data_IF_612097815633
#
_entry.id   IF_612097815633
#
_cell.length_a   1.000
_cell.length_b   1.000
_cell.length_c   1.000
_cell.angle_alpha   90.00
_cell.angle_beta   90.00
_cell.angle_gamma   90.00
#
_symmetry.space_group_name_H-M   'P 1'
#
loop_
_entity.id
_entity.type
_entity.pdbx_description
1 polymer ?
#
# COMPACT_ATOMS: atom_id res chain seq x y z
N UNK A 1 -20.55 44.58 -1.05
CA UNK A 1 -20.69 44.04 -2.51
C UNK A 1 -19.33 42.66 -1.81
N UNK A 2 -19.44 41.98 -0.61
CA UNK A 2 -18.81 40.82 -0.37
C UNK A 2 -19.46 39.18 -0.78
N UNK A 3 -20.92 39.89 -0.94
CA UNK A 3 -21.43 38.29 -1.42
C UNK A 3 -21.81 37.85 -2.34
N UNK A 4 -20.76 38.66 -3.90
CA UNK A 4 -21.18 38.06 -5.25
C UNK A 4 -19.83 37.60 -5.33
N UNK A 5 -18.80 37.76 -4.61
CA UNK A 5 -17.46 37.03 -5.03
C UNK A 5 -17.15 35.93 -4.66
N UNK A 6 -18.12 35.63 -3.51
CA UNK A 6 -18.27 33.68 -2.84
C UNK A 6 -18.48 32.83 -4.69
N UNK A 7 -19.34 33.52 -4.66
CA UNK A 7 -20.94 32.71 -5.94
C UNK A 7 -19.82 32.45 -7.38
N UNK A 8 -18.74 33.57 -7.56
CA UNK A 8 -17.72 33.56 -8.70
C UNK A 8 -16.69 32.29 -8.57
N UNK A 9 -16.36 32.98 -7.37
CA UNK A 9 -15.34 31.87 -6.81
C UNK A 9 -15.17 30.83 -7.03
N UNK A 10 -16.75 29.90 -6.36
CA UNK A 10 -17.34 28.86 -7.10
C UNK A 10 -17.64 28.43 -8.09
N UNK A 11 -17.90 29.13 -8.80
CA UNK A 11 -18.01 28.62 -10.52
C UNK A 11 -16.80 28.29 -10.73
N UNK A 12 -15.95 29.16 -10.60
CA UNK A 12 -14.64 29.58 -11.40
C UNK A 12 -13.61 28.10 -11.10
N UNK A 13 -14.25 27.39 -9.56
CA UNK A 13 -13.61 26.32 -9.01
C UNK A 13 -14.12 25.67 -9.47
N UNK A 14 -15.36 25.28 -9.64
CA UNK A 14 -15.95 24.37 -10.56
C UNK A 14 -15.79 23.75 -12.07
N UNK A 15 -16.14 25.25 -12.78
CA UNK A 15 -14.95 25.02 -14.28
C UNK A 15 -13.47 24.65 -14.26
N UNK A 16 -12.75 25.15 -13.18
CA UNK A 16 -11.28 24.18 -13.08
C UNK A 16 -11.40 22.87 -12.30
N UNK A 17 -12.44 23.01 -11.84
CA UNK A 17 -12.41 20.62 -11.57
C UNK A 17 -13.11 20.47 -13.27
N UNK A 18 -14.31 20.94 -14.14
CA UNK A 18 -14.58 20.41 -15.23
C UNK A 18 -13.75 20.55 -16.26
N UNK A 19 -12.73 21.52 -16.32
CA UNK A 19 -11.50 21.15 -17.33
C UNK A 19 -10.39 20.37 -16.92
N UNK A 20 -10.21 19.87 -15.42
CA UNK A 20 -9.47 18.93 -15.49
C UNK A 20 -9.76 17.56 -15.72
N UNK A 21 -11.39 17.18 -16.07
CA UNK A 21 -11.62 16.25 -16.42
C UNK A 21 -11.88 15.78 -17.89
N UNK A 22 -11.51 17.26 -18.59
CA UNK A 22 -11.82 17.54 -19.55
C UNK A 22 -10.70 18.22 -20.76
N UNK A 23 -9.23 17.92 -20.17
CA UNK A 23 -8.15 17.01 -20.57
C UNK A 23 -8.86 16.43 -21.94
N UNK A 24 -8.08 16.53 -23.47
CA UNK A 24 -8.89 16.08 -24.39
C UNK A 24 -8.03 14.46 -24.36
N UNK A 25 -8.60 14.00 -24.07
CA UNK A 25 -8.72 11.90 -24.60
C UNK A 25 -8.24 12.83 -25.95
N UNK A 26 -6.94 12.75 -25.97
CA UNK A 26 -5.90 12.68 -26.98
C UNK A 26 -5.91 10.91 -27.21
N UNK A 27 -6.99 10.63 -28.31
CA UNK A 27 -6.79 9.64 -28.83
C UNK A 27 -5.25 9.57 -29.90
N UNK A 28 -4.51 8.96 -28.79
CA UNK A 28 -3.48 8.78 -29.41
C UNK A 28 -3.47 7.70 -30.41
N UNK A 29 -2.73 8.34 -31.62
CA UNK A 29 -2.85 7.25 -33.10
C UNK A 29 -2.10 6.26 -32.77
N UNK A 30 -3.22 4.79 -32.92
CA UNK A 30 -2.73 3.67 -32.81
C UNK A 30 -1.19 3.17 -33.59
N UNK A 31 -0.16 3.52 -32.37
CA UNK A 31 1.39 3.72 -33.25
C UNK A 31 1.82 2.44 -32.02
N UNK A 32 2.60 1.38 -31.81
CA UNK A 32 2.85 0.27 -31.42
C UNK A 32 3.79 0.99 -29.85
N UNK A 33 3.53 1.64 -28.94
CA UNK A 33 4.44 2.34 -27.99
C UNK A 33 3.07 1.68 -26.53
N UNK A 34 4.41 1.29 -25.92
CA UNK A 34 3.66 1.15 -24.65
C UNK A 34 3.18 2.54 -23.83
N UNK A 35 4.31 3.12 -23.73
CA UNK A 35 4.07 4.08 -23.19
C UNK A 35 4.28 5.72 -23.91
N UNK A 36 3.81 7.08 -23.53
CA UNK A 36 3.98 8.03 -24.07
C UNK A 36 4.12 9.35 -22.94
N UNK A 37 4.55 10.15 -23.23
CA UNK A 37 5.32 11.71 -22.58
C UNK A 37 4.88 12.65 -23.07
N UNK A 38 3.79 13.19 -23.08
CA UNK A 38 2.77 14.20 -23.92
C UNK A 38 2.73 13.56 -25.44
N UNK A 39 3.51 14.03 -26.43
CA UNK A 39 2.90 13.26 -27.59
C UNK A 39 4.19 12.30 -28.23
N UNK A 40 5.15 11.95 -27.37
CA UNK A 40 6.10 11.20 -27.41
C UNK A 40 6.02 9.99 -27.13
N UNK A 41 6.65 9.07 -27.87
CA UNK A 41 5.70 7.66 -27.57
C UNK A 41 6.94 6.64 -26.91
N UNK A 42 6.76 5.58 -26.55
CA UNK A 42 8.11 4.93 -25.92
C UNK A 42 7.79 3.63 -25.81
N UNK A 43 8.74 2.68 -26.28
CA UNK A 43 8.29 1.26 -26.46
C UNK A 43 8.27 0.16 -24.98
N UNK A 44 8.57 0.85 -23.97
CA UNK A 44 8.94 0.76 -22.95
C UNK A 44 8.61 0.97 -21.76
N UNK A 45 8.14 1.09 -20.53
CA UNK A 45 8.22 1.96 -19.61
C UNK A 45 9.95 2.23 -19.45
N UNK A 46 10.50 1.19 -18.97
CA UNK A 46 11.57 2.13 -18.63
C UNK A 46 12.74 3.67 -19.58
N UNK A 47 12.30 3.14 -20.71
CA UNK A 47 12.37 4.04 -21.63
C UNK A 47 11.73 5.36 -21.46
N UNK A 48 10.60 5.09 -21.14
CA UNK A 48 9.98 6.87 -20.93
C UNK A 48 10.42 6.93 -19.51
N UNK A 49 10.77 6.18 -18.08
CA UNK A 49 11.40 6.65 -17.22
C UNK A 49 12.58 7.43 -17.45
N UNK A 50 13.43 6.73 -18.27
CA UNK A 50 14.89 7.77 -18.67
C UNK A 50 14.84 8.83 -19.79
N UNK A 51 13.45 8.93 -20.20
CA UNK A 51 13.50 10.40 -21.09
C UNK A 51 12.79 11.36 -20.39
N UNK A 52 11.86 11.45 -19.14
CA UNK A 52 11.29 12.20 -18.78
C UNK A 52 11.81 12.91 -17.87
N UNK A 53 11.31 14.04 -17.71
CA UNK A 53 12.11 14.77 -16.98
C UNK A 53 11.36 15.20 -15.43
N UNK A 54 11.81 16.12 -14.47
CA UNK A 54 10.99 16.06 -13.54
C UNK A 54 10.00 16.77 -13.24
N UNK A 55 8.75 16.44 -13.13
CA UNK A 55 7.32 16.51 -12.94
C UNK A 55 6.73 15.92 -14.56
N UNK A 56 7.07 15.39 -15.25
CA UNK A 56 6.24 14.25 -16.37
C UNK A 56 5.27 13.25 -16.06
N UNK A 57 4.44 13.49 -16.97
CA UNK A 57 3.86 12.46 -16.48
C UNK A 57 3.74 11.45 -17.54
N UNK A 58 4.06 9.97 -17.19
CA UNK A 58 3.89 8.55 -18.10
C UNK A 58 2.71 8.32 -18.42
N UNK A 59 2.40 7.88 -19.29
CA UNK A 59 0.85 7.32 -19.87
C UNK A 59 1.16 5.81 -20.14
N UNK A 60 0.73 4.57 -20.06
CA UNK A 60 0.76 3.42 -19.86
C UNK A 60 -0.51 3.42 -21.24
N UNK A 61 -0.33 2.83 -22.25
CA UNK A 61 -1.03 2.24 -23.30
C UNK A 61 -1.21 1.43 -23.85
N UNK A 62 -0.32 0.27 -23.76
CA UNK A 62 -0.40 -1.46 -23.65
C UNK A 62 0.41 -1.74 -22.49
N UNK A 63 0.77 -3.34 -22.73
CA UNK A 63 1.26 -4.22 -21.02
C UNK A 63 2.42 -3.89 -21.56
N UNK A 64 3.53 -3.75 -21.09
CA UNK A 64 5.03 -4.10 -20.74
C UNK A 64 5.35 -5.47 -20.30
N UNK A 65 5.76 -6.07 -21.99
CA UNK A 65 6.27 -7.64 -20.92
C UNK A 65 8.10 -7.32 -21.45
N UNK A 66 8.49 -6.87 -21.65
CA UNK A 66 10.20 -6.78 -21.59
C UNK A 66 10.33 -6.91 -20.20
N UNK A 67 11.61 -7.86 -19.77
CA UNK A 67 12.54 -7.91 -18.68
C UNK A 67 13.49 -6.64 -18.51
N UNK A 68 12.84 -5.27 -17.41
CA UNK A 68 13.56 -4.78 -17.30
C UNK A 68 13.82 -4.35 -15.83
N UNK A 69 14.67 -4.14 -15.12
CA UNK A 69 15.29 -3.28 -13.94
C UNK A 69 15.62 -2.12 -14.11
N UNK A 70 14.31 -1.39 -13.46
CA UNK A 70 15.39 0.04 -13.89
C UNK A 70 14.94 1.31 -12.39
N UNK A 71 15.82 1.99 -12.73
CA UNK A 71 15.61 3.18 -11.50
C UNK A 71 15.02 4.39 -12.00
N UNK A 72 14.14 5.01 -11.18
CA UNK A 72 13.19 6.52 -11.14
C UNK A 72 13.85 7.08 -10.15
N UNK A 73 14.41 7.96 -10.65
CA UNK A 73 15.11 9.22 -10.18
C UNK A 73 14.93 10.85 -10.49
N UNK A 74 13.81 10.84 -10.71
CA UNK A 74 12.90 12.04 -10.95
C UNK A 74 11.08 12.11 -10.43
N UNK A 75 11.10 12.96 -9.73
CA UNK A 75 9.73 13.08 -9.46
C UNK A 75 8.84 13.00 -10.62
N UNK A 76 8.12 12.10 -11.03
CA UNK A 76 7.29 11.69 -12.03
C UNK A 76 5.27 11.60 -11.27
N UNK A 77 4.87 11.20 -12.45
CA UNK A 77 3.79 10.29 -12.31
C UNK A 77 3.60 9.13 -13.28
N UNK A 78 3.36 8.36 -13.12
CA UNK A 78 3.00 7.09 -13.58
C UNK A 78 1.62 6.81 -13.99
N UNK A 79 0.47 6.78 -15.09
CA UNK A 79 -0.59 6.58 -14.86
C UNK A 79 -0.10 4.94 -15.80
N UNK A 80 -0.66 3.78 -15.09
CA UNK A 80 -0.67 2.66 -15.18
C UNK A 80 -1.91 2.07 -16.00
N UNK A 81 -3.17 3.08 -15.91
CA UNK A 81 -4.31 2.60 -16.70
C UNK A 81 -4.69 1.60 -17.12
N UNK A 82 -4.32 0.39 -16.03
CA UNK A 82 -5.03 -1.21 -15.76
C UNK A 82 -3.95 -2.18 -16.77
N UNK A 83 -2.87 -1.40 -16.82
CA UNK A 83 -2.14 -2.20 -17.93
C UNK A 83 -0.63 -3.06 -17.00
N UNK A 84 -0.42 -4.44 -17.38
CA UNK A 84 0.34 -4.97 -16.76
C UNK A 84 1.99 -4.94 -17.31
N UNK A 85 2.88 -4.84 -16.31
CA UNK A 85 4.06 -4.46 -15.91
C UNK A 85 5.01 -6.35 -16.15
N UNK A 86 4.80 -7.07 -16.52
CA UNK A 86 5.02 -8.66 -16.59
C UNK A 86 6.08 -8.65 -15.39
N UNK A 87 7.17 -8.47 -16.25
CA UNK A 87 8.65 -8.47 -16.10
C UNK A 87 9.40 -7.17 -15.16
N UNK A 88 8.51 -6.14 -15.13
CA UNK A 88 9.35 -4.71 -14.33
C UNK A 88 9.52 -4.75 -12.92
N UNK A 89 10.99 -4.52 -12.68
CA UNK A 89 10.92 -3.94 -11.36
C UNK A 89 11.43 -2.77 -11.47
N UNK A 90 11.02 -2.06 -10.39
CA UNK A 90 11.40 -0.24 -10.05
C UNK A 90 12.35 -0.10 -8.96
N UNK A 91 13.09 0.67 -8.77
CA UNK A 91 14.51 1.48 -7.79
C UNK A 91 13.32 2.54 -7.60
N UNK A 92 13.52 3.37 -7.05
CA UNK A 92 13.50 5.03 -6.47
C UNK A 92 14.45 5.22 -5.93
N UNK A 93 15.28 6.48 -6.70
CA UNK A 93 16.31 6.60 -5.74
C UNK A 93 16.33 8.40 -5.68
N UNK A 94 16.67 8.55 -4.45
CA UNK A 94 17.07 9.75 -4.17
C UNK A 94 15.81 10.40 -3.06
N UNK A 95 15.86 12.06 -3.12
CA UNK A 95 14.90 12.61 -2.26
C UNK A 95 13.91 13.37 -3.69
N UNK A 96 13.01 11.89 -4.00
CA UNK A 96 11.79 12.52 -5.01
C UNK A 96 10.41 11.73 -4.69
N UNK A 97 9.72 12.32 -5.13
CA UNK A 97 8.11 11.67 -5.23
C UNK A 97 7.42 11.51 -6.50
N UNK A 98 7.48 10.08 -6.76
CA UNK A 98 6.44 9.22 -7.65
C UNK A 98 5.33 9.13 -7.14
N UNK A 99 4.41 9.21 -7.49
CA UNK A 99 3.16 9.01 -7.81
C UNK A 99 2.39 7.79 -8.83
N UNK A 100 2.03 6.49 -8.19
CA UNK A 100 2.07 6.02 -8.89
C UNK A 100 0.38 5.71 -9.40
N UNK A 101 -0.12 6.04 -10.42
CA UNK A 101 -1.55 5.92 -10.47
C UNK A 101 -2.44 4.49 -11.50
N UNK A 102 -3.47 3.72 -10.99
CA UNK A 102 -4.47 2.86 -11.72
C UNK A 102 -5.89 3.14 -11.94
N UNK A 103 -6.20 3.87 -12.49
CA UNK A 103 -7.68 4.23 -12.25
C UNK A 103 -8.32 3.01 -12.93
N UNK A 104 -8.20 2.40 -13.93
CA UNK A 104 -8.85 1.21 -14.31
C UNK A 104 -8.66 -0.02 -12.93
N UNK A 105 -7.93 0.36 -12.40
CA UNK A 105 -8.01 -0.91 -10.90
C UNK A 105 -7.90 -2.36 -11.26
N UNK A 106 -6.93 -2.35 -12.50
CA UNK A 106 -5.98 -4.10 -12.93
C UNK A 106 -5.16 -4.07 -13.19
N UNK A 107 -4.10 -3.36 -12.95
CA UNK A 107 -2.24 -2.75 -13.49
C UNK A 107 -2.05 -3.91 -12.51
N UNK A 108 -0.95 -4.70 -13.09
CA UNK A 108 -0.29 -5.94 -12.49
C UNK A 108 1.44 -5.52 -12.31
N UNK A 109 2.33 -6.00 -11.77
CA UNK A 109 3.89 -5.05 -11.96
C UNK A 109 4.08 -6.85 -11.42
N UNK A 110 5.26 -7.21 -12.38
CA UNK A 110 6.14 -8.42 -11.78
C UNK A 110 5.34 -9.46 -11.70
N UNK A 111 4.57 -9.69 -12.53
CA UNK A 111 3.61 -10.87 -12.31
C UNK A 111 4.31 -12.57 -12.65
N UNK A 112 5.39 -12.21 -13.69
CA UNK A 112 6.24 -13.49 -13.75
C UNK A 112 7.42 -13.63 -12.55
N UNK A 113 7.78 -12.31 -11.68
CA UNK A 113 8.55 -12.69 -10.82
C UNK A 113 9.97 -13.33 -11.14
N UNK A 114 10.58 -12.23 -12.45
CA UNK A 114 11.48 -13.42 -13.20
C UNK A 114 12.82 -12.34 -12.44
N UNK A 115 12.34 -11.18 -11.99
CA UNK A 115 13.92 -10.27 -11.91
C UNK A 115 13.11 -9.42 -10.47
N UNK A 116 14.58 -9.11 -9.31
CA UNK A 116 14.35 -8.05 -8.40
C UNK A 116 15.31 -7.12 -8.03
N UNK A 117 15.22 -5.85 -7.17
CA UNK A 117 16.40 -5.54 -6.81
C UNK A 117 16.85 -5.60 -5.90
N UNK A 118 18.65 -6.15 -6.10
CA UNK A 118 18.98 -6.69 -4.74
C UNK A 118 19.05 -5.46 -3.68
N UNK A 119 18.70 -5.57 -2.39
CA UNK A 119 18.16 -4.38 -2.07
C UNK A 119 19.71 -4.21 -1.07
N UNK A 120 20.46 -2.97 -0.87
CA UNK A 120 21.62 -2.79 -0.16
C UNK A 120 21.17 -1.79 0.92
N UNK A 121 20.19 -1.06 1.13
CA UNK A 121 20.02 -1.02 2.70
C UNK A 121 19.67 -1.71 3.98
N UNK A 122 19.61 -2.43 3.72
CA UNK A 122 19.24 -3.81 4.38
C UNK A 122 20.49 -5.14 4.63
N UNK A 123 21.64 -4.06 5.63
CA UNK A 123 22.79 -4.60 5.87
C UNK A 123 22.89 -6.36 6.14
N UNK A 124 21.94 -7.33 6.66
CA UNK A 124 21.99 -8.67 7.24
C UNK A 124 21.39 -9.25 6.36
N UNK A 125 20.91 -8.88 4.80
CA UNK A 125 21.21 -10.65 4.35
C UNK A 125 20.89 -9.91 2.70
N UNK A 126 21.72 -10.22 1.92
CA UNK A 126 22.55 -10.40 0.87
C UNK A 126 21.54 -11.09 -0.27
N UNK A 127 20.48 -11.63 0.33
CA UNK A 127 19.45 -12.39 -0.66
C UNK A 127 18.35 -11.85 -0.60
N UNK A 128 17.90 -10.50 -0.22
CA UNK A 128 16.63 -9.64 -0.40
C UNK A 128 16.42 -9.46 -1.80
N UNK A 129 15.25 -9.27 -2.16
CA UNK A 129 15.10 -9.05 -3.13
C UNK A 129 13.57 -8.37 -3.67
N UNK A 130 13.58 -6.79 -4.43
CA UNK A 130 12.00 -6.03 -3.88
C UNK A 130 12.01 -6.30 -5.95
N UNK A 131 10.40 -6.30 -5.63
CA UNK A 131 9.62 -5.37 -7.01
C UNK A 131 10.39 -3.86 -7.01
N UNK A 132 9.21 -3.22 -5.86
CA UNK A 132 9.70 -1.93 -5.43
C UNK A 132 10.95 -1.94 -4.69
N UNK A 133 11.69 -0.73 -4.94
CA UNK A 133 12.74 -0.97 -4.08
C UNK A 133 12.77 0.94 -3.66
N UNK A 134 12.92 1.65 -2.77
CA UNK A 134 12.77 2.87 -2.35
C UNK A 134 14.31 3.15 -1.30
N UNK A 135 14.83 3.92 -1.89
CA UNK A 135 16.55 4.11 -0.80
C UNK A 135 16.47 5.53 -1.53
N UNK A 136 17.25 6.66 -0.63
CA UNK A 136 17.86 7.48 -0.85
C UNK A 136 16.62 8.83 -0.33
N UNK A 137 15.71 8.25 0.22
CA UNK A 137 14.74 9.42 0.59
C UNK A 137 13.38 9.71 -0.06
N UNK A 138 13.59 8.32 -0.69
CA UNK A 138 12.16 8.63 -1.59
C UNK A 138 10.53 8.62 -1.14
N UNK A 139 9.83 8.89 -1.78
CA UNK A 139 8.46 9.10 -1.49
C UNK A 139 7.70 8.20 -2.28
N UNK A 140 7.05 7.37 -2.42
CA UNK A 140 6.19 6.60 -3.28
C UNK A 140 4.77 6.56 -3.16
N UNK A 141 3.89 7.02 -4.05
CA UNK A 141 1.96 6.93 -3.76
C UNK A 141 1.62 5.93 -4.60
N UNK A 142 1.20 5.28 -3.98
CA UNK A 142 0.47 4.11 -5.18
C UNK A 142 -0.73 4.52 -5.14
N UNK A 143 -2.15 4.52 -5.82
CA UNK A 143 -3.35 4.57 -5.99
C UNK A 143 -3.58 4.53 -6.99
N UNK A 144 -4.52 2.97 -6.57
CA UNK A 144 -4.98 1.27 -7.08
C UNK A 144 -6.43 1.10 -6.43
N UNK A 145 -7.00 -0.72 -6.77
CA UNK A 145 -7.62 -0.43 -6.28
C UNK A 145 -7.66 -2.01 -5.81
N UNK A 146 -7.89 -2.51 -4.30
CA UNK A 146 -7.29 -3.50 -3.41
C UNK A 146 -7.75 -4.64 -3.99
N UNK A 147 -7.37 -5.76 -4.31
CA UNK A 147 -7.43 -6.80 -5.15
C UNK A 147 -7.28 -6.61 -6.55
N UNK A 148 -7.32 -5.35 -6.84
CA UNK A 148 -7.26 -5.43 -8.47
C UNK A 148 -5.37 -4.80 -8.84
N UNK A 149 -5.03 -3.31 -8.44
CA UNK A 149 -3.50 -3.47 -8.47
C UNK A 149 -2.93 -3.91 -8.03
N UNK A 150 -1.85 -4.99 -8.64
CA UNK A 150 -1.12 -6.13 -7.84
C UNK A 150 0.41 -5.84 -7.79
N UNK A 151 1.13 -5.64 -7.19
CA UNK A 151 2.76 -5.77 -6.90
C UNK A 151 3.32 -7.07 -6.37
N UNK A 152 3.99 -7.63 -7.20
CA UNK A 152 4.18 -8.97 -7.14
C UNK A 152 5.73 -9.10 -6.68
N UNK A 153 6.09 -9.83 -5.47
CA UNK A 153 7.55 -10.45 -4.84
C UNK A 153 8.53 -9.93 -6.38
N UNK A 154 9.48 -9.66 -5.58
CA UNK A 154 10.86 -9.34 -7.10
C UNK A 154 10.90 -10.58 -7.16
N UNK A 155 11.76 -11.40 -6.95
CA UNK A 155 12.61 -12.50 -7.65
C UNK A 155 12.18 -13.85 -7.17
N UNK A 156 10.90 -14.68 -8.08
CA UNK A 156 10.32 -15.73 -7.62
C UNK A 156 10.92 -16.63 -6.59
N UNK A 157 11.05 -17.00 -5.18
CA UNK A 157 11.84 -18.09 -4.46
C UNK A 157 11.03 -19.23 -4.45
N UNK A 158 12.00 -19.73 -4.27
CA UNK A 158 11.47 -21.75 -4.63
C UNK A 158 11.80 -22.09 -3.51
N UNK A 159 12.99 -22.01 -2.76
CA UNK A 159 12.96 -22.50 -1.82
C UNK A 159 13.03 -21.85 -0.27
N UNK A 160 12.57 -21.05 0.13
CA UNK A 160 12.95 -19.81 1.01
C UNK A 160 14.45 -19.09 1.06
N UNK A 161 15.10 -20.08 1.06
CA UNK A 161 16.49 -20.01 1.74
C UNK A 161 17.27 -18.88 0.75
N UNK A 162 17.14 -19.31 -0.29
CA UNK A 162 17.87 -18.43 -1.62
C UNK A 162 17.92 -17.55 -1.74
N UNK A 163 16.42 -16.91 -2.15
CA UNK A 163 15.87 -15.39 -2.51
C UNK A 163 14.74 -14.93 -1.58
N UNK A 164 15.00 -14.06 -0.88
CA UNK A 164 13.99 -13.20 0.23
C UNK A 164 13.27 -12.39 -0.37
N UNK A 165 12.21 -12.82 -1.68
CA UNK A 165 11.66 -11.89 -2.00
C UNK A 165 10.57 -10.98 -1.03
N UNK A 166 10.20 -9.96 -1.79
CA UNK A 166 9.27 -8.46 -0.90
C UNK A 166 8.91 -7.98 -2.25
N UNK A 167 7.58 -7.87 -2.33
CA UNK A 167 6.50 -6.92 -3.07
C UNK A 167 7.44 -5.56 -3.22
N UNK A 168 7.91 -4.90 -1.47
CA UNK A 168 8.10 -3.90 -1.51
C UNK A 168 9.34 -3.43 -0.58
N UNK A 169 10.18 -2.96 -0.84
CA UNK A 169 11.19 -2.91 0.48
C UNK A 169 10.89 -1.22 0.78
N UNK A 170 11.03 -0.69 1.50
CA UNK A 170 11.25 0.77 2.08
C UNK A 170 11.96 1.09 2.70
N UNK A 171 13.28 1.37 2.04
CA UNK A 171 14.68 1.71 2.22
C UNK A 171 14.84 2.92 3.57
N UNK A 172 15.88 2.93 4.45
CA UNK A 172 15.83 4.11 5.56
C UNK A 172 15.83 5.57 4.84
N UNK A 173 14.84 5.98 5.71
CA UNK A 173 13.82 7.81 5.36
C UNK A 173 13.26 8.01 4.48
N UNK A 174 12.75 6.29 3.73
CA UNK A 174 11.65 6.71 2.72
C UNK A 174 10.64 6.31 3.05
N UNK A 175 9.65 6.50 2.32
CA UNK A 175 8.11 6.75 2.37
C UNK A 175 7.28 5.94 1.09
N UNK A 176 6.74 4.77 1.98
CA UNK A 176 5.93 4.21 1.22
C UNK A 176 4.21 4.36 1.57
N UNK A 177 3.37 5.01 0.57
CA UNK A 177 2.17 5.08 0.95
C UNK A 177 1.31 3.80 -0.05
N UNK A 178 0.34 3.63 0.07
CA UNK A 178 -0.27 2.77 -0.89
C UNK A 178 -1.99 2.90 -0.50
N UNK A 179 -2.69 3.34 -1.42
CA UNK A 179 -4.11 3.81 -1.32
C UNK A 179 -4.93 2.72 -1.93
N UNK A 180 -5.20 1.62 -2.02
CA UNK A 180 -6.10 0.98 -2.88
C UNK A 180 -4.70 0.33 -3.50
N UNK A 181 -4.94 -1.55 -3.34
CA UNK A 181 -4.07 -2.44 -3.81
C UNK A 181 -3.48 -3.60 -3.24
N UNK A 182 -2.56 -4.72 -3.59
CA UNK A 182 -2.34 -5.68 -3.42
C UNK A 182 -0.58 -5.91 -3.29
N UNK A 183 -0.48 -5.92 -2.50
CA UNK A 183 1.13 -6.97 -2.57
C UNK A 183 1.10 -8.50 -2.16
N UNK A 184 1.68 -8.90 -2.97
CA UNK A 184 1.56 -10.38 -3.70
C UNK A 184 3.03 -10.87 -3.35
N UNK A 185 3.12 -11.80 -2.55
CA UNK A 185 4.45 -12.59 -2.30
C UNK A 185 4.41 -14.12 -2.19
N UNK A 186 5.57 -14.87 -2.14
CA UNK A 186 5.32 -16.01 -2.19
C UNK A 186 5.29 -17.04 -0.93
N UNK A 187 5.25 -16.56 0.16
CA UNK A 187 4.35 -17.11 1.37
C UNK A 187 5.67 -18.50 1.69
N UNK A 188 7.23 -18.31 1.51
CA UNK A 188 7.95 -19.06 2.24
C UNK A 188 8.53 -18.35 2.93
N UNK A 189 9.31 -19.24 4.13
CA UNK A 189 9.82 -18.18 5.31
C UNK A 189 10.79 -17.26 4.36
N UNK A 190 10.93 -16.20 5.17
CA UNK A 190 11.85 -14.69 5.09
C UNK A 190 11.50 -13.94 3.57
N UNK A 191 10.12 -14.76 3.38
CA UNK A 191 9.75 -13.77 1.84
C UNK A 191 8.59 -12.82 2.47
N UNK A 192 7.99 -11.76 2.20
CA UNK A 192 6.97 -10.87 2.70
C UNK A 192 6.51 -10.03 1.60
N UNK A 193 5.22 -9.12 2.53
CA UNK A 193 4.82 -8.50 1.86
C UNK A 193 5.47 -7.53 1.17
N UNK A 194 5.54 -6.93 2.33
CA UNK A 194 6.72 -5.39 2.62
C UNK A 194 7.42 -5.25 3.47
N UNK A 195 8.92 -5.16 3.35
CA UNK A 195 9.63 -4.78 4.41
C UNK A 195 10.27 -3.18 4.71
N UNK A 196 10.18 -2.86 5.94
CA UNK A 196 10.57 -1.75 6.06
C UNK A 196 11.79 -1.37 6.66
N UNK A 197 12.80 -1.00 6.30
CA UNK A 197 14.71 -0.62 6.51
C UNK A 197 15.00 0.91 7.72
N UNK A 198 14.95 0.66 8.80
CA UNK A 198 14.98 1.48 10.07
C UNK A 198 14.15 2.31 10.13
N UNK A 199 14.54 3.62 9.71
CA UNK A 199 13.37 4.86 9.67
C UNK A 199 12.42 4.88 8.28
N UNK A 200 12.37 4.03 8.05
CA UNK A 200 11.45 3.90 6.99
C UNK A 200 9.93 4.23 7.03
N UNK A 201 9.36 4.70 6.56
CA UNK A 201 7.96 4.89 6.59
C UNK A 201 6.39 4.04 6.07
N UNK A 202 5.66 3.58 6.28
CA UNK A 202 5.13 2.72 5.96
C UNK A 202 3.36 3.48 6.33
N UNK A 203 2.83 3.71 5.18
CA UNK A 203 1.19 4.37 5.15
C UNK A 203 0.42 3.16 4.27
N UNK A 204 -0.66 2.48 4.93
CA UNK A 204 -1.48 2.00 4.26
C UNK A 204 -2.72 1.63 4.53
N UNK A 205 -3.32 2.26 3.35
CA UNK A 205 -4.80 2.83 2.92
C UNK A 205 -5.79 1.76 2.45
N UNK A 206 -6.59 1.28 2.83
CA UNK A 206 -7.39 -0.02 1.81
C UNK A 206 -6.26 -0.93 1.04
N UNK A 207 -5.73 -1.83 1.39
CA UNK A 207 -5.11 -2.70 0.92
C UNK A 207 -4.99 -4.36 1.01
N UNK A 208 -4.80 -5.13 0.37
CA UNK A 208 -4.88 -6.64 0.34
C UNK A 208 -2.94 -7.14 0.16
N UNK A 209 -2.60 -7.65 1.67
CA UNK A 209 -1.39 -8.21 1.59
C UNK A 209 -1.25 -9.89 1.69
N UNK A 210 -1.29 -10.43 0.13
CA UNK A 210 -1.67 -12.07 0.18
C UNK A 210 -0.34 -12.95 -0.95
N UNK A 211 -0.53 -13.76 -0.20
CA UNK A 211 0.36 -14.75 -1.01
C UNK A 211 -0.03 -15.43 -1.95
N UNK A 212 1.02 -15.66 -2.82
CA UNK A 212 0.73 -16.32 -4.83
C UNK A 212 0.60 -17.94 -4.57
N UNK A 213 1.58 -18.23 -3.22
CA UNK A 213 1.72 -20.05 -3.22
C UNK A 213 0.44 -20.21 -1.93
N UNK A 214 0.96 -21.61 -1.75
CA UNK A 214 -0.08 -22.25 -0.71
C UNK A 214 1.20 -22.34 0.80
N UNK A 215 2.01 -21.57 0.28
CA UNK A 215 2.75 -22.39 1.23
C UNK A 215 2.49 -21.08 2.68
N UNK A 216 2.72 -20.98 3.69
CA UNK A 216 1.98 -20.52 5.10
C UNK A 216 3.54 -20.20 5.57
N UNK A 217 4.44 -19.99 5.55
CA UNK A 217 5.62 -19.14 5.88
C UNK A 217 5.41 -17.82 5.24
N UNK A 218 6.76 -16.75 5.59
CA UNK A 218 6.60 -15.33 5.38
C UNK A 218 5.47 -14.51 5.69
N UNK A 219 5.76 -12.96 6.19
CA UNK A 219 5.42 -12.35 6.85
C UNK A 219 4.43 -11.20 5.90
N UNK A 220 3.11 -10.64 6.28
CA UNK A 220 2.51 -9.66 5.19
C UNK A 220 3.45 -8.96 5.14
N UNK A 221 4.02 -8.21 6.67
CA UNK A 221 4.79 -6.67 6.87
C UNK A 221 5.88 -7.13 7.48
N UNK A 222 7.31 -6.62 7.86
CA UNK A 222 8.62 -7.31 8.02
C UNK A 222 9.26 -6.18 8.20
N UNK A 223 9.97 -5.91 9.65
CA UNK A 223 10.57 -4.77 9.84
C UNK A 223 11.53 -4.84 10.40
N UNK A 224 12.57 -4.09 10.12
CA UNK A 224 14.35 -4.50 10.21
C UNK A 224 14.73 -4.07 11.98
N UNK A 225 14.04 -2.53 12.42
CA UNK A 225 13.63 -2.28 13.41
C UNK A 225 12.34 -1.88 13.76
N UNK A 226 11.77 -2.36 14.71
CA UNK A 226 10.57 -1.52 15.41
C UNK A 226 10.04 -0.54 15.13
N UNK A 227 8.89 -0.43 14.54
CA UNK A 227 8.65 1.47 14.26
C UNK A 227 8.20 1.69 15.73
N UNK A 228 8.35 3.63 15.53
CA UNK A 228 8.39 4.77 15.97
C UNK A 228 7.54 5.55 16.46
N UNK A 229 7.23 6.34 17.14
CA UNK A 229 6.31 7.56 16.95
C UNK A 229 7.40 8.84 15.67
N UNK A 230 8.45 8.71 15.40
CA UNK A 230 8.66 9.74 14.51
C UNK A 230 8.35 9.21 13.13
N UNK A 231 8.66 7.81 12.88
CA UNK A 231 8.20 6.76 11.90
C UNK A 231 6.91 5.55 11.88
N UNK A 232 6.12 5.78 12.28
CA UNK A 232 4.81 5.24 12.41
C UNK A 232 4.81 4.00 11.51
N UNK A 233 4.07 3.04 11.78
CA UNK A 233 3.00 2.31 11.15
C UNK A 233 1.61 2.62 10.89
N UNK A 234 1.38 3.38 10.37
CA UNK A 234 -0.22 3.35 9.56
C UNK A 234 -1.09 3.11 8.73
N UNK A 235 -2.08 2.22 9.29
CA UNK A 235 -2.82 1.11 8.65
C UNK A 235 -4.24 1.94 9.03
N UNK A 236 -5.34 2.24 7.64
CA UNK A 236 -6.31 2.74 7.92
C UNK A 236 -7.13 1.57 7.11
N UNK A 237 -6.54 1.09 6.26
CA UNK A 237 -7.44 -0.78 6.63
C UNK A 237 -6.75 -1.78 5.41
N UNK A 238 -7.18 -2.94 5.54
CA UNK A 238 -6.55 -3.75 4.74
C UNK A 238 -6.64 -5.45 5.39
N UNK A 239 -6.33 -6.16 4.59
CA UNK A 239 -6.33 -7.61 4.71
C UNK A 239 -4.91 -8.41 4.73
N UNK A 240 -4.88 -8.73 5.42
CA UNK A 240 -3.05 -9.38 5.44
C UNK A 240 -2.98 -11.08 5.47
N UNK A 241 -2.04 -11.54 4.53
CA UNK A 241 -1.92 -13.32 5.47
C UNK A 241 -1.09 -12.92 5.45
N UNK A 242 -0.76 -14.14 6.50
CA UNK A 242 0.70 -14.16 7.42
C UNK A 242 1.14 -12.81 8.40
N UNK A 243 2.10 -13.52 9.34
CA UNK A 243 2.26 -12.64 10.20
C UNK A 243 3.03 -11.24 10.24
N UNK A 244 3.24 -10.25 11.33
CA UNK A 244 4.15 -9.17 11.15
C UNK A 244 5.75 -9.40 12.18
N UNK A 245 7.10 -9.05 11.69
CA UNK A 245 7.79 -9.60 11.91
C UNK A 245 8.55 -8.64 12.00
N UNK A 246 9.53 -8.70 12.92
CA UNK A 246 10.66 -7.52 13.38
C UNK A 246 12.20 -8.02 13.33
N UNK A 247 12.82 -8.11 13.03
CA UNK A 247 14.73 -7.76 13.01
C UNK A 247 15.11 -8.02 14.28
N UNK A 248 14.64 -6.69 14.84
CA UNK A 248 15.29 -6.04 16.09
C UNK A 248 14.49 -6.12 17.55
N UNK A 249 15.21 -6.25 18.41
CA UNK A 249 14.26 -5.64 19.70
C UNK A 249 14.52 -4.38 20.48
N UNK A 250 13.17 -4.09 20.60
CA UNK A 250 13.18 -2.57 20.96
C UNK A 250 12.18 -2.66 22.18
N UNK A 251 12.34 -1.25 23.21
CA UNK A 251 10.73 -1.11 23.95
C UNK A 251 9.99 0.10 23.77
N UNK A 252 8.60 0.20 23.36
CA UNK A 252 7.74 1.00 22.65
C UNK A 252 6.59 1.09 23.33
N UNK A 253 6.16 2.21 23.63
CA UNK A 253 4.95 2.62 24.64
C UNK A 253 4.64 1.69 25.56
N UNK A 254 6.70 1.48 26.53
CA UNK A 254 6.22 0.58 27.45
C UNK A 254 6.28 -1.03 27.14
N UNK A 255 6.03 -1.43 26.22
CA UNK A 255 6.11 -2.75 25.76
C UNK A 255 7.89 -3.15 24.81
N UNK A 256 7.82 -4.18 25.73
CA UNK A 256 9.43 -5.03 25.22
C UNK A 256 8.73 -5.31 24.17
N UNK A 257 9.41 -5.12 22.64
CA UNK A 257 9.65 -6.41 21.62
C UNK A 257 10.62 -7.00 21.36
N UNK A 258 10.84 -7.99 21.09
CA UNK A 258 11.87 -9.37 20.92
C UNK A 258 12.10 -9.21 19.42
N UNK A 259 13.09 -9.44 19.22
CA UNK A 259 13.04 -9.77 17.74
C UNK A 259 12.11 -11.31 17.67
N UNK A 260 11.38 -11.56 16.14
CA UNK A 260 10.36 -12.97 15.52
C UNK A 260 9.15 -12.05 15.20
N UNK A 261 8.52 -13.03 15.31
CA UNK A 261 6.95 -12.78 15.16
C UNK A 261 6.38 -11.75 16.11
N UNK A 262 5.29 -10.94 15.85
CA UNK A 262 4.75 -10.14 16.87
C UNK A 262 3.16 -11.04 17.01
N UNK A 263 2.89 -10.70 18.51
CA UNK A 263 1.46 -11.22 18.89
C UNK A 263 0.33 -9.73 18.20
N UNK A 264 -0.90 -10.13 18.33
CA UNK A 264 -1.22 -8.92 18.24
C UNK A 264 -1.37 -8.14 19.07
N UNK A 265 -1.41 -8.69 20.33
CA UNK A 265 -0.85 -7.66 21.52
C UNK A 265 -0.07 -7.07 21.22
N UNK A 266 0.81 -7.23 21.30
CA UNK A 266 2.32 -6.60 20.74
C UNK A 266 1.98 -5.25 20.00
N UNK A 267 1.66 -5.81 18.36
CA UNK A 267 1.03 -4.63 17.39
C UNK A 267 0.42 -3.78 17.71
N UNK A 268 -1.01 -3.83 18.54
CA UNK A 268 -2.34 -2.71 18.83
C UNK A 268 -1.20 -1.68 20.10
N UNK A 269 -0.36 -2.72 20.96
CA UNK A 269 0.18 -1.17 21.87
C UNK A 269 1.33 -0.83 21.43
N UNK A 270 2.37 -1.47 20.50
CA UNK A 270 3.43 -0.71 20.33
C UNK A 270 3.48 -0.46 19.10
N UNK A 271 2.93 -0.57 17.60
CA UNK A 271 3.05 -0.54 16.82
C UNK A 271 1.90 0.38 16.54
N UNK A 272 0.88 0.24 16.63
CA UNK A 272 -0.57 0.96 16.21
C UNK A 272 -0.24 2.31 17.15
N UNK A 273 -0.51 3.49 16.46
CA UNK A 273 -0.37 4.71 17.10
C UNK A 273 -2.32 5.00 16.96
N UNK A 274 -2.88 5.19 17.77
CA UNK A 274 -4.78 4.84 17.68
C UNK A 274 -4.95 6.40 17.42
N UNK A 275 -3.66 7.70 18.18
CA UNK A 275 -3.86 8.92 17.94
C UNK A 275 -3.99 9.57 16.78
N UNK A 276 -3.62 8.75 15.58
CA UNK A 276 -3.32 9.06 13.96
C UNK A 276 -4.04 7.81 13.52
N UNK A 277 -4.75 7.14 14.18
CA UNK A 277 -5.71 6.62 13.01
C UNK A 277 -5.59 5.09 12.68
N UNK A 278 -4.64 4.79 13.38
CA UNK A 278 -4.49 3.46 13.63
C UNK A 278 -5.47 2.26 14.34
N UNK A 279 -5.91 1.20 14.05
CA UNK A 279 -6.53 0.00 14.88
C UNK A 279 -6.26 -1.61 13.72
N UNK A 280 -6.69 -2.12 15.18
CA UNK A 280 -7.16 -3.49 14.28
C UNK A 280 -8.57 -4.27 14.87
N UNK A 281 -9.66 -4.22 13.17
CA UNK A 281 -10.75 -5.15 13.76
C UNK A 281 -10.12 -6.20 13.39
N UNK A 282 -10.40 -7.59 14.49
CA UNK A 282 -9.58 -8.71 14.33
C UNK A 282 -10.91 -10.02 14.37
N UNK A 283 -10.93 -10.26 13.23
CA UNK A 283 -12.12 -11.30 12.92
C UNK A 283 -11.35 -12.94 13.22
N UNK A 284 -11.73 -13.71 14.53
CA UNK A 284 -10.77 -14.77 14.95
C UNK A 284 -11.59 -16.12 14.32
N UNK A 285 -12.72 -15.95 13.65
CA UNK A 285 -13.53 -17.19 12.78
C UNK A 285 -12.92 -17.53 11.76
N UNK A 286 -11.61 -16.79 11.81
CA UNK A 286 -11.15 -17.58 10.06
C UNK A 286 -9.81 -18.38 10.43
N UNK A 287 -10.05 -19.78 10.29
CA UNK A 287 -9.04 -20.31 10.71
C UNK A 287 -7.61 -20.59 10.32
N UNK A 288 -6.44 -20.02 10.99
CA UNK A 288 -4.57 -20.15 10.97
C UNK A 288 -4.70 -19.91 9.81
N UNK A 289 -4.35 -19.40 8.72
CA UNK A 289 -3.26 -19.20 7.84
C UNK A 289 -3.43 -17.42 7.09
N UNK A 290 -4.31 -16.67 7.48
CA UNK A 290 -4.38 -14.94 7.69
C UNK A 290 -4.57 -14.41 8.72
N UNK A 291 -4.53 -13.01 8.60
CA UNK A 291 -5.36 -12.52 9.67
C UNK A 291 -6.05 -10.74 9.29
N UNK A 292 -7.02 -10.72 9.15
CA UNK A 292 -7.60 -9.30 8.42
C UNK A 292 -8.31 -8.78 9.64
N UNK A 293 -7.19 -7.15 8.59
CA UNK A 293 -7.34 -5.84 10.03
C UNK A 293 -8.33 -5.05 9.14
N UNK A 294 -9.72 -5.16 9.83
CA UNK A 294 -10.80 -3.97 9.23
C UNK A 294 -10.20 -3.16 10.08
N UNK A 295 -10.65 -1.70 9.33
CA UNK A 295 -10.70 -0.61 9.83
C UNK A 295 -11.25 0.37 9.07
N UNK A 296 -12.83 0.21 9.86
CA UNK A 296 -13.39 1.43 9.45
C UNK A 296 -13.55 2.85 9.15
N UNK A 297 -12.59 2.92 8.15
CA UNK A 297 -12.50 4.21 7.43
C UNK A 297 -12.09 5.70 8.37
N UNK A 298 -11.38 6.47 7.98
CA UNK A 298 -10.46 7.64 8.46
C UNK A 298 -11.79 9.07 8.68
N UNK A 299 -13.01 8.64 8.86
CA UNK A 299 -14.57 8.97 9.36
C UNK A 299 -15.79 7.86 9.42
N UNK A 300 -16.09 7.46 10.46
CA UNK A 300 -17.19 6.90 10.63
C UNK A 300 -17.76 7.81 11.26
N UNK A 301 -18.83 8.58 9.53
CA UNK A 301 -19.80 9.28 9.67
C UNK A 301 -20.63 8.38 8.95
N UNK A 302 -21.47 8.48 9.63
CA UNK A 302 -22.99 8.27 9.44
C UNK A 302 -23.60 7.07 9.00
N UNK A 303 -24.93 6.64 9.20
CA UNK A 303 -25.54 5.09 9.44
C UNK A 303 -25.61 4.17 8.52
N UNK A 304 -25.18 4.41 7.50
CA UNK A 304 -25.36 3.63 6.06
C UNK A 304 -24.40 2.52 6.23
N UNK A 305 -23.17 2.98 6.68
CA UNK A 305 -22.66 1.86 6.91
C UNK A 305 -22.66 0.38 7.90
N UNK A 306 -23.11 0.67 8.95
CA UNK A 306 -23.65 -0.36 9.70
C UNK A 306 -24.59 -1.27 9.38
N UNK A 307 -25.22 -1.05 8.39
CA UNK A 307 -26.48 -1.88 8.09
C UNK A 307 -26.44 -3.23 7.35
N UNK A 308 -25.00 -3.59 6.78
CA UNK A 308 -24.35 -4.17 5.97
C UNK A 308 -23.74 -5.16 6.57
N UNK A 309 -23.75 -5.05 7.59
CA UNK A 309 -22.50 -5.99 8.68
C UNK A 309 -23.22 -7.39 9.85
N UNK A 310 -25.00 -7.15 8.94
CA UNK A 310 -25.57 -8.14 9.95
C UNK A 310 -25.47 -9.27 9.15
N UNK A 311 -24.53 -10.52 9.39
CA UNK A 311 -24.72 -11.72 9.71
C UNK A 311 -25.12 -11.90 10.84
N UNK A 312 -26.74 -12.71 10.98
CA UNK A 312 -27.47 -13.28 11.92
C UNK A 312 -26.75 -13.42 13.05
N UNK A 313 -25.90 -13.94 12.71
CA UNK A 313 -24.98 -15.13 13.89
C UNK A 313 -24.10 -14.77 15.25
N UNK A 314 -23.63 -13.97 15.19
CA UNK A 314 -22.39 -13.17 15.66
C UNK A 314 -22.41 -12.07 16.69
N UNK A 315 -22.08 -12.01 17.95
CA UNK A 315 -21.74 -10.47 18.96
C UNK A 315 -21.39 -9.51 18.49
N UNK A 316 -21.84 -8.25 17.90
CA UNK A 316 -21.09 -6.97 17.80
C UNK A 316 -19.83 -6.87 19.27
N UNK A 317 -18.94 -6.85 19.28
CA UNK A 317 -17.92 -5.93 19.89
C UNK A 317 -17.85 -4.55 19.21
N UNK A 318 -18.37 -3.69 20.52
CA UNK A 318 -17.74 -2.37 20.45
C UNK A 318 -16.78 -2.03 21.13
N UNK A 319 -15.61 -1.43 21.26
CA UNK A 319 -14.51 -1.10 21.84
C UNK A 319 -15.31 0.70 22.56
N UNK A 320 -16.24 0.29 23.48
CA UNK A 320 -16.35 1.06 24.96
C UNK A 320 -16.69 0.46 25.77
N UNK A 321 -15.87 -0.90 26.21
CA UNK A 321 -15.93 -1.63 28.03
C UNK A 321 -17.59 -2.04 28.60
N UNK A 322 -18.30 -2.37 27.33
CA UNK A 322 -19.46 -2.75 27.96
C UNK A 322 -20.50 -3.90 26.82
N UNK A 323 -20.85 -4.50 27.14
CA UNK A 323 -21.80 -5.93 26.72
C UNK A 323 -22.73 -5.29 26.46
N UNK A 324 -23.16 -4.80 25.08
CA UNK A 324 -24.68 -4.59 24.75
C UNK A 324 -25.20 -5.56 24.31
N UNK A 325 -26.18 -6.14 24.92
CA UNK A 325 -27.31 -6.92 24.34
C UNK A 325 -28.71 -6.72 24.26
N UNK A 326 -29.22 -6.44 22.49
CA UNK A 326 -30.30 -6.36 21.77
C UNK A 326 -31.13 -7.49 21.10
N UNK A 327 -32.29 -7.25 21.83
CA UNK A 327 -33.14 -8.88 20.97
C UNK A 327 -33.00 -8.53 19.41
N UNK A 328 -33.60 -9.75 18.80
CA UNK A 328 -33.95 -9.33 17.50
C UNK A 328 -35.15 -8.49 17.04
N UNK A 329 -34.73 -7.95 16.29
CA UNK A 329 -35.63 -6.51 16.10
C UNK A 329 -35.57 -5.24 16.73
N UNK A 330 -34.73 -5.10 17.75
CA UNK A 330 -33.91 -3.92 18.33
C UNK A 330 -32.96 -3.34 17.58
N UNK A 331 -33.30 -1.56 18.02
CA UNK A 331 -32.21 -0.77 17.35
C UNK A 331 -31.19 0.01 18.12
N UNK A 332 -30.43 -0.51 18.13
CA UNK A 332 -29.45 0.06 18.97
C UNK A 332 -29.00 1.29 18.57
N UNK A 333 -28.87 2.30 18.97
CA UNK A 333 -28.74 4.10 18.74
C UNK A 333 -27.34 4.09 19.44
N UNK A 334 -26.25 3.78 19.19
CA UNK A 334 -25.31 4.72 19.59
C UNK A 334 -25.01 6.02 19.12
N UNK A 335 -25.06 6.77 20.84
CA UNK A 335 -24.78 8.76 20.25
C UNK A 335 -23.72 8.49 20.54
N UNK A 336 -22.57 9.70 19.94
CA UNK A 336 -21.09 9.88 20.22
C UNK A 336 -21.41 10.54 21.14
N UNK A 337 -20.32 10.04 22.35
CA UNK A 337 -20.14 10.74 23.33
C UNK A 337 -18.83 11.77 23.20
N UNK A 338 -19.09 13.03 22.60
CA UNK A 338 -18.56 14.29 22.67
C UNK A 338 -17.71 14.37 24.40
N UNK A 339 -16.58 13.20 24.36
CA UNK A 339 -15.68 13.80 25.71
C UNK A 339 -15.04 15.14 25.29
N UNK A 340 -15.09 16.49 25.44
CA UNK A 340 -14.49 17.56 25.43
C UNK A 340 -12.84 17.77 25.61
N UNK A 341 -12.29 18.24 25.00
CA UNK A 341 -11.28 19.21 25.34
C UNK A 341 -11.11 20.15 24.47
#
# INVERSE_FOLDING_TARGET
>A
MKKSIKKTLSLLLCMAMMAIIMLPQAAFAATDYTCYIGSNGYSTLAEAVEAANTGDTIWMTANDSVSTTFDVDKNLTIELEGYTLANACMRFVGDITVNINDRAGTAKINTNQNSGFKVTDYEYDSRVRAAFYLTGGAKVILSGTTGGTEIYGGAQCTDGLTILEKAAVVGKGCELVINGGSLVYSGYTGTDGVFVCDTGILTLKDILIRRSSSNTGGSSISYANVPTIENPLTITKGHFYGGMWVEGSSTINGVYISRGTLSFDKIEKALLYTSVGSYIDYDKSTNSNGWEIFVASENLSTDTDIDNVVDSTETLRVSAGGNVSADAGQKVVFQPQVTGG
#
